data_IF_444458325091
#
_entry.id   IF_444458325091
#
_cell.length_a   1.000
_cell.length_b   1.000
_cell.length_c   1.000
_cell.angle_alpha   90.00
_cell.angle_beta   90.00
_cell.angle_gamma   90.00
#
_symmetry.space_group_name_H-M   'P 1'
#
loop_
_entity.id
_entity.type
_entity.pdbx_description
1 polymer ?
#
# COMPACT_ATOMS: atom_id res chain seq x y z
N UNK A 1 -26.28 22.62 5.79
CA UNK A 1 -27.82 22.37 6.37
C UNK A 1 -28.10 21.53 6.47
N UNK A 2 -28.24 20.92 7.46
CA UNK A 2 -29.67 20.41 8.18
C UNK A 2 -29.17 19.07 8.88
N UNK A 3 -29.65 20.02 10.08
CA UNK A 3 -29.39 19.07 11.25
C UNK A 3 -30.47 18.67 11.62
N UNK A 4 -30.20 17.01 12.14
CA UNK A 4 -31.39 16.04 12.32
C UNK A 4 -30.99 15.39 13.68
N UNK A 5 -31.91 16.40 14.71
CA UNK A 5 -31.96 16.23 16.36
C UNK A 5 -33.03 15.24 16.72
N UNK A 6 -32.90 13.89 17.22
CA UNK A 6 -33.43 13.00 17.19
C UNK A 6 -33.65 12.81 18.84
N UNK A 7 -34.84 13.40 19.83
CA UNK A 7 -35.64 13.56 20.49
C UNK A 7 -35.62 11.81 21.46
N UNK A 8 -35.57 12.05 22.52
CA UNK A 8 -35.20 10.79 23.73
C UNK A 8 -36.66 10.72 24.10
N UNK A 9 -37.28 9.78 24.29
CA UNK A 9 -38.70 9.66 24.70
C UNK A 9 -38.27 8.71 26.13
N UNK A 10 -38.76 9.04 26.97
CA UNK A 10 -38.11 8.62 28.08
C UNK A 10 -39.88 7.44 28.63
N UNK A 11 -39.89 5.96 28.99
CA UNK A 11 -40.81 5.84 29.44
C UNK A 11 -40.76 5.57 30.80
N UNK A 12 -41.48 6.10 31.70
CA UNK A 12 -41.83 5.61 33.18
C UNK A 12 -43.07 4.65 33.27
N UNK A 13 -42.93 3.66 33.81
CA UNK A 13 -44.05 3.08 33.90
C UNK A 13 -43.76 2.08 34.96
N UNK A 14 -43.67 1.87 36.42
CA UNK A 14 -44.85 1.67 37.38
C UNK A 14 -44.67 0.47 38.08
N UNK A 15 -44.79 0.82 39.69
CA UNK A 15 -45.24 -0.25 40.69
C UNK A 15 -46.05 -0.93 40.28
N UNK A 16 -46.87 -1.62 41.17
CA UNK A 16 -47.03 -2.33 42.66
C UNK A 16 -46.00 -2.82 44.08
N UNK A 17 -46.69 -2.71 44.74
CA UNK A 17 -46.55 -2.96 46.06
C UNK A 17 -47.35 -3.52 46.62
N UNK A 18 -46.61 -4.79 47.09
CA UNK A 18 -48.36 -5.74 47.66
C UNK A 18 -47.59 -6.16 49.24
N UNK A 19 -48.28 -5.83 50.20
CA UNK A 19 -47.72 -5.93 51.69
C UNK A 19 -48.50 -6.79 51.39
N UNK A 20 -48.22 -8.48 52.57
CA UNK A 20 -49.51 -9.40 53.02
C UNK A 20 -48.32 -9.54 54.38
N UNK A 21 -48.79 -9.49 55.76
CA UNK A 21 -48.05 -9.66 56.89
C UNK A 21 -48.34 -10.86 57.68
N UNK A 22 -48.01 -11.68 58.45
CA UNK A 22 -48.30 -11.85 59.87
C UNK A 22 -47.86 -14.04 59.99
N UNK A 23 -47.04 -14.16 60.86
CA UNK A 23 -47.08 -15.20 61.40
C UNK A 23 -47.15 -16.74 61.06
N UNK A 24 -46.09 -17.33 61.92
CA UNK A 24 -46.32 -17.85 62.89
C UNK A 24 -45.20 -18.80 63.44
N UNK A 25 -44.47 -18.54 64.82
CA UNK A 25 -43.43 -19.35 65.22
C UNK A 25 -43.41 -20.72 65.10
N UNK A 26 -42.31 -21.29 64.97
CA UNK A 26 -42.16 -23.06 65.34
C UNK A 26 -40.69 -23.17 65.46
N UNK A 27 -39.73 -23.04 66.51
CA UNK A 27 -38.94 -23.50 67.14
C UNK A 27 -38.84 -25.18 66.69
N UNK A 28 -37.40 -25.20 65.93
CA UNK A 28 -36.90 -26.47 65.49
C UNK A 28 -35.61 -26.16 66.04
N UNK A 29 -34.71 -26.28 67.07
CA UNK A 29 -33.35 -26.61 67.02
C UNK A 29 -32.88 -27.46 66.67
N UNK A 30 -31.83 -27.31 65.33
CA UNK A 30 -30.93 -28.30 64.47
C UNK A 30 -29.86 -28.05 64.74
N UNK A 31 -29.13 -28.85 64.92
CA UNK A 31 -27.25 -28.42 65.34
C UNK A 31 -26.82 -27.58 63.81
N UNK A 32 -25.92 -26.79 64.36
CA UNK A 32 -25.10 -26.30 63.28
C UNK A 32 -23.93 -27.07 63.07
N UNK A 33 -23.91 -27.77 61.70
CA UNK A 33 -22.99 -28.98 61.04
C UNK A 33 -22.22 -27.12 60.53
N UNK A 34 -21.21 -27.15 60.87
CA UNK A 34 -19.97 -25.91 60.40
C UNK A 34 -19.67 -26.74 59.05
N UNK A 35 -19.93 -26.33 57.55
CA UNK A 35 -19.68 -26.71 57.03
C UNK A 35 -18.34 -25.98 56.50
N UNK A 36 -16.97 -26.65 56.95
CA UNK A 36 -15.60 -26.00 56.23
C UNK A 36 -16.23 -25.51 54.76
N UNK A 37 -16.30 -24.12 54.56
CA UNK A 37 -16.41 -23.70 52.83
C UNK A 37 -15.02 -23.77 52.52
N UNK A 38 -15.25 -24.86 51.16
CA UNK A 38 -13.67 -25.13 50.70
C UNK A 38 -13.20 -23.82 49.76
N UNK A 39 -12.05 -23.23 49.67
CA UNK A 39 -11.29 -22.60 49.47
C UNK A 39 -12.21 -22.05 48.11
N UNK A 40 -12.36 -21.33 47.36
CA UNK A 40 -13.00 -21.12 46.34
C UNK A 40 -11.64 -20.55 45.31
N UNK A 41 -11.22 -21.34 44.97
CA UNK A 41 -10.09 -21.23 43.58
C UNK A 41 -10.40 -19.95 43.00
N UNK A 42 -9.46 -18.84 42.83
CA UNK A 42 -9.42 -17.42 42.00
C UNK A 42 -9.05 -17.87 40.77
N UNK A 43 -9.36 -17.67 39.70
CA UNK A 43 -8.81 -17.42 38.53
C UNK A 43 -8.28 -16.39 37.90
N UNK A 44 -7.07 -15.69 37.36
CA UNK A 44 -6.71 -14.59 36.88
C UNK A 44 -7.60 -14.61 35.29
N UNK A 45 -8.57 -13.71 34.45
CA UNK A 45 -8.39 -13.89 33.31
C UNK A 45 -8.61 -12.79 32.88
N UNK A 46 -8.30 -12.28 31.30
CA UNK A 46 -7.93 -11.17 30.36
C UNK A 46 -9.56 -10.56 30.31
N UNK A 47 -9.85 -9.40 30.63
CA UNK A 47 -10.71 -8.59 30.38
C UNK A 47 -10.31 -7.52 29.05
N UNK A 48 -11.05 -7.51 27.62
CA UNK A 48 -11.07 -6.42 27.23
C UNK A 48 -11.71 -5.11 27.67
N UNK A 49 -11.27 -4.10 28.33
CA UNK A 49 -11.64 -2.93 28.71
C UNK A 49 -11.46 -1.22 27.34
N UNK A 50 -11.23 -1.76 26.52
CA UNK A 50 -10.85 -1.32 25.12
C UNK A 50 -9.78 -0.98 24.36
N UNK A 51 -9.09 -0.22 23.51
CA UNK A 51 -8.46 0.18 22.67
C UNK A 51 -7.58 1.21 23.12
N UNK A 52 -5.86 1.22 22.41
CA UNK A 52 -5.10 2.65 22.23
C UNK A 52 -4.29 2.69 21.12
N UNK A 53 -4.07 3.06 20.84
CA UNK A 53 -3.47 3.48 19.64
C UNK A 53 -1.65 3.33 19.77
N UNK A 54 -1.26 2.43 19.01
CA UNK A 54 0.31 2.75 18.80
C UNK A 54 0.86 3.35 17.19
N UNK A 55 2.00 4.06 17.30
CA UNK A 55 2.44 4.46 16.19
C UNK A 55 3.73 3.06 15.81
N UNK A 56 3.44 2.96 14.26
CA UNK A 56 3.93 1.67 13.60
C UNK A 56 4.59 2.45 12.32
N UNK A 57 5.69 1.87 11.89
CA UNK A 57 6.19 2.03 10.96
C UNK A 57 6.56 1.25 10.04
N UNK A 58 6.57 1.36 8.64
CA UNK A 58 6.36 0.48 7.59
C UNK A 58 7.63 1.23 6.12
N UNK A 59 8.08 0.36 5.57
CA UNK A 59 9.14 0.69 4.76
C UNK A 59 7.66 0.73 3.67
N UNK A 60 7.65 1.88 2.21
CA UNK A 60 7.04 1.87 1.51
C UNK A 60 7.64 2.42 0.34
N UNK A 61 8.13 1.44 -0.75
CA UNK A 61 8.31 2.28 -2.36
C UNK A 61 7.47 3.28 -2.71
N UNK A 62 8.69 4.12 -2.92
CA UNK A 62 7.60 5.64 -3.41
C UNK A 62 8.51 5.84 -4.93
N UNK A 63 7.53 5.89 -5.62
CA UNK A 63 8.68 6.88 -7.06
C UNK A 63 9.39 8.02 -7.14
N UNK A 64 10.26 8.41 -7.84
CA UNK A 64 10.23 9.98 -7.76
C UNK A 64 10.70 10.65 -9.34
N UNK A 65 10.34 11.33 -9.67
CA UNK A 65 10.63 11.29 -11.39
C UNK A 65 11.77 12.87 -11.00
N UNK A 66 12.79 12.27 -11.86
CA UNK A 66 14.02 13.57 -12.05
C UNK A 66 13.58 14.36 -13.06
N UNK A 67 13.57 15.27 -13.60
CA UNK A 67 13.61 15.94 -14.54
C UNK A 67 14.94 15.87 -15.37
N UNK A 68 14.93 15.15 -16.91
CA UNK A 68 16.31 15.60 -17.30
C UNK A 68 16.60 16.46 -18.44
N UNK A 69 15.45 16.59 -19.08
CA UNK A 69 15.19 18.24 -20.25
C UNK A 69 14.21 17.59 -21.25
N UNK A 70 14.50 18.76 -22.05
CA UNK A 70 13.61 18.18 -23.64
C UNK A 70 15.06 17.48 -24.90
N UNK A 71 14.55 16.07 -24.95
CA UNK A 71 14.99 14.94 -25.86
C UNK A 71 14.41 15.40 -27.08
N UNK A 72 15.35 15.12 -28.23
CA UNK A 72 14.85 14.89 -29.82
C UNK A 72 14.76 13.40 -29.28
N UNK A 73 12.97 12.67 -29.60
CA UNK A 73 12.98 11.43 -30.08
C UNK A 73 12.84 11.10 -31.73
N UNK A 74 13.61 9.88 -31.74
CA UNK A 74 13.64 9.13 -32.95
C UNK A 74 12.69 8.17 -32.70
N UNK A 75 12.85 6.93 -33.67
CA UNK A 75 11.88 5.77 -33.66
C UNK A 75 12.71 4.87 -34.70
N UNK A 76 12.96 3.38 -34.06
CA UNK A 76 13.58 2.56 -34.72
C UNK A 76 13.28 0.98 -34.92
N UNK A 77 13.04 0.28 -35.49
CA UNK A 77 12.95 -1.54 -35.98
C UNK A 77 13.46 -2.18 -36.26
N UNK A 78 14.14 -3.57 -35.76
CA UNK A 78 14.78 -4.52 -36.26
C UNK A 78 15.23 -5.06 -37.17
N UNK A 79 14.79 -3.71 -38.31
CA UNK A 79 15.13 -4.01 -39.69
C UNK A 79 16.45 -3.54 -40.09
N UNK A 80 17.36 -4.10 -41.49
CA UNK A 80 18.25 -3.30 -41.66
C UNK A 80 18.37 -2.21 -41.99
N UNK A 81 17.50 -1.50 -41.97
CA UNK A 81 17.48 0.26 -42.54
C UNK A 81 17.94 0.71 -41.57
N UNK A 82 17.24 0.14 -39.99
CA UNK A 82 17.42 0.86 -39.43
C UNK A 82 18.81 0.07 -38.28
N UNK A 83 18.85 -1.00 -38.44
CA UNK A 83 20.03 -1.95 -37.35
C UNK A 83 20.94 -2.54 -38.33
N UNK A 84 21.17 -2.11 -39.53
CA UNK A 84 22.14 -2.85 -40.43
C UNK A 84 21.67 -4.50 -40.34
N UNK A 85 22.33 -5.06 -41.32
CA UNK A 85 22.08 -6.61 -41.84
C UNK A 85 22.59 -7.63 -40.41
N UNK A 86 21.31 -8.15 -39.70
CA UNK A 86 21.87 -8.89 -38.24
C UNK A 86 21.97 -8.16 -37.07
N UNK A 87 21.52 -6.72 -37.26
CA UNK A 87 21.19 -6.21 -36.28
C UNK A 87 19.75 -6.17 -35.40
N UNK A 88 19.90 -5.29 -34.29
CA UNK A 88 17.80 -5.63 -33.92
C UNK A 88 17.78 -6.48 -32.84
N UNK A 89 18.26 -7.40 -32.80
CA UNK A 89 17.93 -8.73 -32.24
C UNK A 89 18.59 -8.54 -30.59
N UNK A 90 19.47 -8.16 -30.21
CA UNK A 90 19.82 -7.88 -28.80
C UNK A 90 20.27 -6.09 -28.73
N UNK A 91 19.90 -5.64 -27.78
CA UNK A 91 19.88 -4.38 -27.42
C UNK A 91 21.67 -3.91 -27.00
N UNK A 92 22.17 -3.48 -26.80
CA UNK A 92 23.38 -3.20 -26.29
C UNK A 92 23.67 -3.53 -24.44
N UNK A 93 22.40 -3.39 -24.21
CA UNK A 93 22.63 -3.66 -22.29
C UNK A 93 22.36 -5.09 -22.27
N UNK A 94 22.33 -5.89 -23.63
CA UNK A 94 22.30 -7.38 -23.36
C UNK A 94 20.91 -7.77 -23.35
N UNK A 95 20.03 -7.24 -23.70
CA UNK A 95 18.25 -7.93 -23.52
C UNK A 95 17.83 -7.79 -24.85
N UNK A 96 16.61 -8.24 -24.69
CA UNK A 96 15.89 -8.46 -25.89
C UNK A 96 15.07 -7.39 -26.24
N UNK A 97 15.18 -6.31 -27.29
CA UNK A 97 14.70 -5.26 -27.36
C UNK A 97 13.02 -5.21 -27.56
N UNK A 98 12.33 -4.45 -27.10
CA UNK A 98 10.54 -4.89 -27.01
C UNK A 98 9.82 -3.19 -27.49
N UNK A 99 9.23 -3.44 -27.82
CA UNK A 99 8.53 -1.80 -28.52
C UNK A 99 7.65 -1.69 -26.80
N UNK A 100 7.82 -0.20 -26.93
CA UNK A 100 6.59 0.15 -25.30
C UNK A 100 7.50 0.36 -24.23
N UNK A 101 8.97 -0.58 -24.38
CA UNK A 101 9.94 -0.31 -23.14
C UNK A 101 11.28 -0.40 -23.62
N UNK A 102 11.34 -0.72 -24.95
CA UNK A 102 13.31 -0.33 -25.22
C UNK A 102 13.16 1.06 -25.37
N UNK A 103 14.91 1.69 -25.01
CA UNK A 103 14.75 2.90 -25.49
C UNK A 103 16.56 2.69 -25.85
N UNK A 104 17.11 3.62 -27.35
CA UNK A 104 18.24 3.67 -27.56
C UNK A 104 18.93 5.37 -26.41
N UNK A 105 19.45 5.31 -25.89
CA UNK A 105 20.08 6.52 -25.31
C UNK A 105 21.68 6.49 -25.19
N UNK A 106 22.08 7.56 -24.58
CA UNK A 106 23.57 8.24 -24.94
C UNK A 106 23.78 7.57 -23.37
N UNK A 107 24.80 6.50 -23.46
CA UNK A 107 24.86 6.01 -21.72
C UNK A 107 26.34 7.08 -20.82
N UNK A 108 26.08 7.47 -21.39
CA UNK A 108 27.21 8.83 -20.89
C UNK A 108 26.35 9.81 -20.04
N UNK A 109 25.58 10.21 -20.27
CA UNK A 109 23.67 10.69 -20.07
C UNK A 109 22.68 10.12 -19.35
N UNK A 110 22.33 8.78 -19.55
CA UNK A 110 21.49 8.28 -19.14
C UNK A 110 21.96 6.43 -19.17
N UNK A 111 22.56 5.78 -17.65
CA UNK A 111 22.83 4.74 -17.60
C UNK A 111 21.74 3.83 -17.70
N UNK A 112 22.26 2.61 -18.52
CA UNK A 112 21.27 1.62 -18.95
C UNK A 112 20.85 0.83 -17.70
N UNK A 113 19.53 0.50 -18.03
CA UNK A 113 18.18 0.07 -16.58
C UNK A 113 17.52 1.16 -16.13
N UNK A 114 18.02 2.61 -16.35
CA UNK A 114 17.35 3.45 -15.82
C UNK A 114 16.10 3.86 -16.92
N UNK A 115 15.03 3.47 -15.81
CA UNK A 115 12.94 3.62 -15.68
C UNK A 115 13.04 5.39 -16.67
N UNK A 116 12.22 5.28 -17.75
CA UNK A 116 12.00 6.88 -18.06
C UNK A 116 10.48 7.26 -18.41
N UNK A 117 10.31 8.26 -17.91
CA UNK A 117 9.16 8.61 -18.18
C UNK A 117 8.80 9.81 -19.86
N UNK A 118 8.26 9.53 -20.95
CA UNK A 118 8.73 10.42 -22.24
C UNK A 118 7.32 10.85 -22.39
N UNK A 119 6.90 12.49 -22.93
CA UNK A 119 6.21 12.88 -22.68
C UNK A 119 5.39 12.63 -21.48
N UNK A 120 4.01 12.19 -22.36
CA UNK A 120 2.91 11.35 -21.35
C UNK A 120 3.26 10.10 -21.40
N UNK A 121 4.16 9.01 -21.77
CA UNK A 121 4.15 7.68 -21.90
C UNK A 121 5.11 7.41 -20.77
N UNK A 122 4.85 6.23 -20.18
CA UNK A 122 5.82 5.63 -19.00
C UNK A 122 6.17 4.20 -19.23
N UNK A 123 7.03 3.36 -19.01
CA UNK A 123 7.40 2.01 -18.91
C UNK A 123 8.89 1.90 -19.74
N UNK A 124 9.20 2.95 -20.45
CA UNK A 124 10.58 2.84 -20.79
C UNK A 124 11.73 2.33 -20.27
N UNK A 125 12.93 1.84 -20.58
CA UNK A 125 13.95 1.72 -20.20
C UNK A 125 14.97 1.95 -20.88
N UNK A 126 16.03 2.86 -20.59
CA UNK A 126 17.72 2.98 -21.31
C UNK A 126 17.99 1.56 -21.14
N UNK A 127 18.23 0.83 -22.59
CA UNK A 127 18.86 -0.54 -22.56
C UNK A 127 19.52 -0.82 -23.80
N UNK A 128 19.32 0.75 -25.00
CA UNK A 128 20.20 0.47 -26.17
C UNK A 128 21.17 1.66 -26.39
N UNK A 129 21.78 1.44 -27.22
CA UNK A 129 22.74 2.83 -28.40
C UNK A 129 22.89 2.73 -29.39
N UNK A 130 23.45 3.38 -30.01
CA UNK A 130 23.43 3.41 -31.67
C UNK A 130 24.66 4.82 -31.72
N UNK A 131 25.27 4.88 -32.75
CA UNK A 131 26.39 5.91 -33.31
C UNK A 131 25.40 7.09 -33.74
N UNK A 132 24.20 7.14 -34.12
CA UNK A 132 23.52 8.42 -34.36
C UNK A 132 23.14 8.95 -33.07
N UNK A 133 22.89 8.47 -31.46
CA UNK A 133 22.21 8.83 -30.60
C UNK A 133 23.36 9.66 -29.97
N UNK A 134 23.02 11.34 -30.11
CA UNK A 134 23.73 12.12 -29.45
C UNK A 134 23.67 12.41 -27.96
N UNK A 135 24.00 13.72 -27.81
CA UNK A 135 23.51 14.15 -26.54
C UNK A 135 22.01 14.89 -26.58
N UNK A 136 21.05 14.51 -25.33
CA UNK A 136 20.03 14.39 -25.54
C UNK A 136 19.05 14.13 -26.57
N UNK A 137 19.45 13.28 -27.24
CA UNK A 137 18.55 11.98 -28.15
C UNK A 137 18.15 11.14 -27.21
N UNK A 138 17.36 10.86 -27.64
CA UNK A 138 16.51 9.12 -27.41
C UNK A 138 15.80 8.28 -28.38
N UNK A 139 16.23 6.71 -28.57
CA UNK A 139 15.72 6.59 -29.97
C UNK A 139 14.64 5.58 -29.79
N UNK A 140 13.52 5.22 -30.22
CA UNK A 140 12.59 4.08 -29.13
C UNK A 140 12.08 2.96 -30.22
N UNK A 141 12.69 1.95 -29.68
CA UNK A 141 12.17 0.71 -30.14
C UNK A 141 10.29 0.70 -30.84
N UNK A 142 10.63 0.47 -32.16
CA UNK A 142 9.20 -0.10 -32.73
C UNK A 142 9.48 -1.62 -33.44
N UNK A 143 8.04 -2.59 -33.07
CA UNK A 143 8.35 -4.00 -34.30
C UNK A 143 8.41 -3.96 -35.65
N UNK A 144 7.74 -2.67 -35.88
CA UNK A 144 8.25 -2.40 -37.84
C UNK A 144 8.89 -1.05 -38.00
N UNK A 145 9.08 -0.94 -39.39
CA UNK A 145 9.61 -0.07 -40.12
C UNK A 145 8.49 1.39 -39.93
N UNK A 146 7.46 0.50 -40.43
CA UNK A 146 5.82 1.71 -40.58
C UNK A 146 5.69 1.68 -39.47
N UNK A 147 5.70 1.26 -38.02
CA UNK A 147 5.46 2.22 -36.80
C UNK A 147 6.13 2.98 -36.59
N UNK A 148 7.76 2.63 -36.81
CA UNK A 148 8.58 3.80 -36.54
C UNK A 148 8.52 4.99 -37.25
N UNK A 149 7.97 5.14 -38.54
CA UNK A 149 8.02 6.17 -39.09
C UNK A 149 6.94 6.76 -39.01
N UNK A 150 5.65 6.33 -38.89
CA UNK A 150 4.51 6.89 -38.25
C UNK A 150 4.12 7.40 -36.81
N UNK A 151 5.28 6.93 -36.22
CA UNK A 151 5.44 7.58 -34.64
C UNK A 151 6.44 9.00 -34.92
N UNK A 152 7.21 9.28 -35.73
CA UNK A 152 7.44 10.53 -36.54
C UNK A 152 8.81 10.85 -35.44
N UNK A 153 9.27 12.05 -35.37
CA UNK A 153 10.02 12.61 -34.71
C UNK A 153 9.56 13.74 -34.28
N UNK A 154 10.20 14.21 -32.76
CA UNK A 154 10.36 15.76 -32.33
C UNK A 154 10.65 15.86 -30.86
N UNK A 155 10.79 16.89 -30.18
CA UNK A 155 11.46 17.36 -28.96
C UNK A 155 9.95 16.54 -27.99
N UNK A 156 10.40 15.87 -27.00
CA UNK A 156 9.49 15.53 -25.76
C UNK A 156 10.24 15.72 -24.13
N UNK A 157 9.83 15.99 -23.53
CA UNK A 157 9.96 16.05 -22.25
C UNK A 157 10.72 15.10 -21.25
N UNK A 158 11.29 14.52 -21.03
CA UNK A 158 11.95 13.04 -20.23
C UNK A 158 12.13 13.20 -18.66
N UNK A 159 11.99 12.14 -18.00
CA UNK A 159 12.30 12.20 -16.65
C UNK A 159 12.52 10.74 -16.20
N UNK A 160 13.68 10.61 -15.50
CA UNK A 160 13.97 9.63 -14.85
C UNK A 160 13.05 9.41 -13.72
N UNK A 161 12.73 7.51 -13.20
CA UNK A 161 12.06 7.40 -12.84
C UNK A 161 12.90 6.19 -11.80
N UNK A 162 13.16 7.09 -10.31
CA UNK A 162 14.26 6.17 -9.24
C UNK A 162 13.19 5.74 -8.59
N UNK A 163 12.84 4.37 -7.81
CA UNK A 163 12.07 3.92 -6.73
C UNK A 163 13.18 4.15 -5.87
N UNK A 164 12.20 5.30 -4.80
CA UNK A 164 13.04 5.00 -3.32
C UNK A 164 12.57 4.36 -2.14
N UNK A 165 13.05 4.20 -1.53
CA UNK A 165 12.03 3.65 0.05
C UNK A 165 11.66 4.72 1.26
N UNK A 166 11.22 5.47 1.42
CA UNK A 166 10.40 6.03 2.78
C UNK A 166 9.67 5.08 3.72
N UNK A 167 10.37 5.23 5.00
CA UNK A 167 9.11 4.77 6.43
C UNK A 167 7.97 5.95 5.96
N UNK A 168 7.11 5.08 6.29
CA UNK A 168 5.96 5.64 6.91
C UNK A 168 5.12 5.28 8.13
N UNK A 169 5.26 6.36 8.65
CA UNK A 169 4.55 6.03 9.79
C UNK A 169 2.63 5.86 9.75
N UNK A 170 1.93 5.04 10.72
CA UNK A 170 0.52 4.65 10.80
C UNK A 170 -0.13 4.42 12.15
N UNK A 171 -0.85 4.97 13.06
CA UNK A 171 -2.02 4.36 13.86
C UNK A 171 -2.06 2.92 13.54
N UNK A 172 -1.93 2.05 14.58
CA UNK A 172 -2.71 0.73 14.61
C UNK A 172 -3.39 0.53 15.86
N UNK A 173 -4.59 0.38 15.75
CA UNK A 173 -5.49 0.02 17.43
C UNK A 173 -5.43 -1.38 18.06
N UNK A 174 -5.10 -1.33 19.02
CA UNK A 174 -4.22 -2.51 19.33
C UNK A 174 -5.11 -2.61 20.80
N UNK A 175 -5.49 -3.72 21.22
CA UNK A 175 -6.50 -4.52 22.46
C UNK A 175 -5.83 -3.37 23.59
N UNK A 176 -6.51 -3.14 24.51
CA UNK A 176 -6.15 -3.01 25.79
C UNK A 176 -6.70 -4.07 26.87
N UNK A 177 -6.27 -5.00 27.59
CA UNK A 177 -6.67 -6.32 28.00
C UNK A 177 -6.27 -5.54 30.04
N UNK A 178 -6.97 -5.89 30.88
CA UNK A 178 -6.74 -5.58 32.62
C UNK A 178 -7.22 -7.32 32.76
N UNK A 179 -6.02 -7.93 33.77
CA UNK A 179 -6.39 -8.86 34.41
C UNK A 179 -7.78 -8.84 35.75
N UNK A 180 -8.62 -9.54 35.58
CA UNK A 180 -9.99 -9.74 36.63
C UNK A 180 -9.66 -11.05 37.18
N UNK A 181 -9.41 -11.04 38.43
CA UNK A 181 -10.10 -12.12 39.44
C UNK A 181 -11.41 -12.41 39.21
N UNK A 182 -11.79 -13.72 39.12
CA UNK A 182 -12.98 -14.34 38.75
C UNK A 182 -13.36 -15.66 39.78
N UNK A 183 -14.23 -16.23 40.82
CA UNK A 183 -14.65 -16.91 41.26
C UNK A 183 -15.13 -17.86 40.65
N UNK A 184 -14.95 -18.99 40.47
CA UNK A 184 -16.01 -20.00 39.89
C UNK A 184 -17.10 -20.55 41.01
#
# INVERSE_FOLDING_TARGET
MKKLLIIMLVCMLGFPINTYAAETTTEVTTEATTEVAKPVKKKKVKKLVGYKYKWKTKKVKVKKKKYLGKFWITHYCPCAQCCGYGGGKVTASGTTPKAGRTVGVNPALIPYGTKLKVGNKSGYVAEDTGGGIGWQHLDIFCNSHEEALNAGVGYKKVWAITTVTKKKKYKVKVPKYIWVEVTD
#
